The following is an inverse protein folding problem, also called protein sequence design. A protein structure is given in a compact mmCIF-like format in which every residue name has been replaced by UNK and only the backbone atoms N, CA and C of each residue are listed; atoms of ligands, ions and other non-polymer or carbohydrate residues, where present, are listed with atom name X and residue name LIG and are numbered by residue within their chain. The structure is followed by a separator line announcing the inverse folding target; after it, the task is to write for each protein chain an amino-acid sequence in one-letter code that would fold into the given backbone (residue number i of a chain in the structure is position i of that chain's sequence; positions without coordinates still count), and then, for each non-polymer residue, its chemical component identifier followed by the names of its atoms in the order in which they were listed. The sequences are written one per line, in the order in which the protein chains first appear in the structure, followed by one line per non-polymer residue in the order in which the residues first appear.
data_IF_565941542461
#
_entry.id   IF_565941542461
#
_cell.length_a   1.000
_cell.length_b   1.000
_cell.length_c   1.000
_cell.angle_alpha   90.00
_cell.angle_beta   90.00
_cell.angle_gamma   90.00
#
_symmetry.space_group_name_H-M   'P 1'
#
loop_
_entity.id
_entity.type
_entity.pdbx_description
1 polymer ?
#
# COMPACT_ATOMS: atom_id res chain seq x y z
N UNK A 1 6.87 17.91 11.47
CA UNK A 1 5.62 18.59 10.73
C UNK A 1 4.42 17.71 11.55
N UNK A 2 3.61 18.27 12.28
CA UNK A 2 2.67 17.73 12.40
C UNK A 2 1.35 17.44 11.54
N UNK A 3 1.29 16.29 10.98
CA UNK A 3 0.59 15.88 9.57
C UNK A 3 -0.68 15.96 10.26
N UNK A 4 -1.45 16.20 9.57
CA UNK A 4 -3.29 17.20 10.41
C UNK A 4 -4.22 15.61 9.54
N UNK A 5 -3.42 14.93 8.32
CA UNK A 5 -3.89 14.16 7.41
C UNK A 5 -4.29 12.48 8.55
N UNK A 6 -3.20 12.47 10.02
CA UNK A 6 -3.74 11.66 10.41
C UNK A 6 -4.89 11.88 11.62
N UNK A 7 -5.87 11.05 11.63
CA UNK A 7 -6.08 9.52 10.82
C UNK A 7 -7.03 9.23 9.59
N UNK A 8 -7.04 10.06 9.01
CA UNK A 8 -7.56 10.20 7.76
C UNK A 8 -6.95 9.24 6.66
N UNK A 9 -5.78 9.73 6.54
CA UNK A 9 -4.69 8.72 5.44
C UNK A 9 -4.70 7.55 5.38
N UNK A 10 -3.90 6.64 6.74
CA UNK A 10 -4.01 5.51 6.74
C UNK A 10 -5.51 4.48 6.20
N UNK A 11 -6.69 5.34 6.92
CA UNK A 11 -8.20 4.92 7.31
C UNK A 11 -8.50 4.97 5.59
N UNK A 12 -8.46 5.36 4.67
CA UNK A 12 -8.38 5.94 3.52
C UNK A 12 -7.70 4.77 2.84
N UNK A 13 -6.52 4.65 2.85
CA UNK A 13 -5.89 3.59 1.78
C UNK A 13 -6.48 2.59 2.35
N UNK A 14 -6.91 1.91 4.00
CA UNK A 14 -7.46 0.57 4.23
C UNK A 14 -8.61 0.48 3.38
N UNK A 15 -9.60 1.30 3.64
CA UNK A 15 -10.42 1.16 2.62
C UNK A 15 -10.75 0.94 1.54
N UNK A 16 -9.91 1.52 0.63
CA UNK A 16 -9.52 1.87 -0.34
C UNK A 16 -8.99 0.22 -1.02
N UNK A 17 -8.10 -0.02 -0.32
CA UNK A 17 -7.50 -1.25 -0.68
C UNK A 17 -8.96 -2.90 -0.57
N UNK A 18 -9.84 -2.53 0.66
CA UNK A 18 -11.22 -2.98 0.77
C UNK A 18 -11.69 -2.98 -0.72
N UNK A 19 -12.12 -2.05 -1.09
CA UNK A 19 -12.88 -1.06 -2.21
C UNK A 19 -12.36 -1.87 -3.52
N UNK A 20 -11.31 -1.91 -3.91
CA UNK A 20 -11.06 -2.40 -4.90
C UNK A 20 -10.97 -3.82 -5.18
N UNK A 21 -11.28 -4.52 -4.27
CA UNK A 21 -11.12 -6.28 -3.95
C UNK A 21 -12.61 -6.54 -4.30
N UNK A 22 -13.68 -5.66 -3.97
CA UNK A 22 -15.14 -5.52 -4.45
C UNK A 22 -15.60 -6.34 -5.97
N UNK A 23 -15.33 -5.62 -6.78
CA UNK A 23 -15.66 -5.73 -8.61
C UNK A 23 -14.80 -6.51 -9.24
N UNK A 24 -13.70 -6.89 -8.46
CA UNK A 24 -13.06 -8.50 -8.80
C UNK A 24 -13.23 -9.91 -9.07
N UNK A 25 -14.79 -9.94 -8.50
CA UNK A 25 -15.32 -11.74 -9.25
C UNK A 25 -16.44 -11.28 -10.49
N UNK A 26 -16.46 -10.28 -10.86
CA UNK A 26 -17.54 -9.69 -11.89
C UNK A 26 -16.22 -9.42 -13.23
N UNK A 27 -14.76 -8.83 -12.58
CA UNK A 27 -14.47 -8.68 -13.83
C UNK A 27 -13.66 -10.13 -14.07
N UNK A 28 -13.46 -10.93 -13.11
CA UNK A 28 -12.82 -12.07 -13.02
C UNK A 28 -13.99 -13.17 -14.24
N UNK A 29 -14.81 -13.16 -14.06
CA UNK A 29 -16.04 -13.74 -14.89
C UNK A 29 -16.33 -13.10 -15.94
N UNK A 30 -15.75 -11.85 -16.59
CA UNK A 30 -15.46 -11.52 -17.67
C UNK A 30 -14.18 -10.95 -18.40
N UNK A 31 -13.32 -12.67 -18.04
CA UNK A 31 -11.97 -12.87 -18.65
C UNK A 31 -10.90 -11.46 -18.81
N UNK A 32 -11.22 -10.48 -17.89
CA UNK A 32 -10.22 -9.40 -17.80
C UNK A 32 -8.97 -9.55 -16.90
N UNK A 33 -8.23 -10.04 -17.66
CA UNK A 33 -7.18 -10.33 -16.98
C UNK A 33 -6.08 -9.68 -16.64
N UNK A 34 -6.17 -8.40 -17.42
CA UNK A 34 -5.83 -7.40 -17.04
C UNK A 34 -5.79 -6.31 -15.89
N UNK A 35 -7.13 -6.17 -16.01
CA UNK A 35 -8.07 -5.89 -15.31
C UNK A 35 -7.93 -6.14 -13.39
N UNK A 36 -7.79 -7.45 -13.57
CA UNK A 36 -7.39 -8.40 -12.41
C UNK A 36 -6.29 -8.16 -11.61
N UNK A 37 -5.47 -7.99 -12.71
CA UNK A 37 -3.84 -7.70 -12.09
C UNK A 37 -3.69 -6.30 -11.49
N UNK A 38 -4.69 -5.31 -12.17
CA UNK A 38 -4.39 -3.81 -11.95
C UNK A 38 -4.89 -3.84 -10.47
N UNK A 39 -6.19 -4.25 -10.42
CA UNK A 39 -6.75 -4.36 -9.17
C UNK A 39 -6.01 -5.20 -8.04
N UNK A 40 -5.68 -6.07 -8.27
CA UNK A 40 -4.51 -6.79 -7.02
C UNK A 40 -3.51 -6.10 -7.01
N UNK A 41 -2.81 -5.61 -7.85
CA UNK A 41 -1.81 -4.57 -7.37
C UNK A 41 -1.68 -3.59 -6.80
N UNK A 42 -2.94 -2.45 -7.25
CA UNK A 42 -3.48 -1.33 -6.45
C UNK A 42 -3.78 -1.61 -5.09
N UNK A 43 -4.74 -2.48 -4.66
CA UNK A 43 -4.78 -3.18 -3.57
C UNK A 43 -3.70 -3.50 -2.76
N UNK A 44 -2.51 -4.29 -3.01
CA UNK A 44 -1.44 -4.88 -2.57
C UNK A 44 -0.17 -3.13 -2.19
N UNK A 45 -0.79 -2.32 -3.34
CA UNK A 45 0.49 -1.13 -3.22
C UNK A 45 -0.35 -0.32 -1.70
N UNK A 46 -2.07 -0.19 -2.03
CA UNK A 46 -2.60 0.67 -1.27
C UNK A 46 -2.40 0.03 0.85
N UNK A 47 -2.29 -1.43 0.78
CA UNK A 47 -2.06 -2.02 1.82
C UNK A 47 -0.55 -1.38 2.46
N UNK A 48 0.22 -1.65 1.43
CA UNK A 48 1.64 -1.03 1.86
C UNK A 48 1.98 0.09 2.23
N UNK A 49 1.08 0.91 1.72
CA UNK A 49 1.11 2.85 2.23
C UNK A 49 0.56 2.87 3.11
N UNK A 50 -0.89 2.25 3.77
CA UNK A 50 -1.94 2.12 4.83
C UNK A 50 -0.88 1.96 6.27
N UNK A 51 -0.02 0.62 5.79
CA UNK A 51 0.75 0.10 6.91
C UNK A 51 2.22 0.83 7.07
N UNK A 52 2.83 1.28 6.04
CA UNK A 52 4.16 2.31 6.67
C UNK A 52 3.58 3.10 7.04
N UNK A 53 2.54 4.22 6.61
CA UNK A 53 2.04 5.21 7.44
C UNK A 53 1.87 4.98 8.88
N UNK A 54 0.70 3.68 9.39
CA UNK A 54 0.72 3.40 10.81
C UNK A 54 1.88 3.19 11.65
N UNK A 55 3.13 2.18 11.03
CA UNK A 55 4.47 1.75 11.76
C UNK A 55 4.83 2.89 11.62
N UNK A 56 5.78 3.88 10.64
CA UNK A 56 6.11 4.81 10.95
C UNK A 56 6.13 6.34 11.20
N UNK A 57 4.64 5.96 12.02
CA UNK A 57 3.76 7.53 12.93
C UNK A 57 4.60 6.89 14.51
N UNK A 58 5.25 5.74 14.78
CA UNK A 58 5.30 5.39 16.03
C UNK A 58 6.94 5.81 15.93
N UNK A 59 7.77 5.76 15.27
CA UNK A 59 8.79 5.19 15.41
C UNK A 59 10.06 6.62 14.61
N UNK A 60 10.62 7.81 15.15
CA UNK A 60 11.69 8.24 14.56
C UNK A 60 12.90 7.80 13.76
N UNK A 61 12.83 6.38 13.64
CA UNK A 61 14.37 5.64 13.31
C UNK A 61 13.36 6.11 11.97
N UNK A 62 14.62 6.73 11.05
CA UNK A 62 14.77 6.59 9.28
C UNK A 62 15.44 5.54 8.77
N UNK A 63 14.48 4.63 8.52
CA UNK A 63 14.70 3.01 8.01
C UNK A 63 15.10 3.21 6.48
N UNK A 64 15.58 4.50 5.86
CA UNK A 64 15.64 5.12 4.23
C UNK A 64 17.40 4.63 4.53
N UNK A 65 18.20 4.69 5.23
CA UNK A 65 19.66 4.68 5.29
C UNK A 65 19.75 2.83 5.51
N UNK A 66 19.12 2.17 6.04
CA UNK A 66 19.43 0.68 6.18
C UNK A 66 18.68 -0.24 4.91
N UNK A 67 17.99 0.80 3.78
CA UNK A 67 17.16 0.25 2.74
C UNK A 67 18.49 0.19 1.48
N UNK A 68 19.12 1.27 1.74
CA UNK A 68 20.48 1.73 0.59
C UNK A 68 21.15 0.69 1.16
N UNK A 69 21.44 0.41 2.23
CA UNK A 69 22.64 -0.18 2.84
C UNK A 69 22.48 -1.93 2.55
N UNK A 70 21.27 -2.22 2.22
CA UNK A 70 21.15 -3.95 2.16
C UNK A 70 21.07 -3.45 0.35
N UNK A 71 20.48 -2.82 -0.13
CA UNK A 71 20.48 -2.82 -1.59
C UNK A 71 22.43 -2.38 -2.12
N UNK A 72 23.42 -1.83 -1.63
CA UNK A 72 24.56 -1.80 -1.59
C UNK A 72 25.39 -3.46 -2.02
N UNK A 73 24.65 -4.04 -0.56
CA UNK A 73 25.18 -5.45 -0.35
C UNK A 73 24.84 -6.44 -1.35
N UNK A 74 24.16 -6.43 -2.13
CA UNK A 74 23.55 -6.87 -3.24
C UNK A 74 24.09 -6.48 -4.70
N UNK A 75 25.33 -5.70 -4.73
CA UNK A 75 26.07 -5.82 -5.50
C UNK A 75 27.33 -6.45 -5.25
#
# INVERSE_FOLDING_TARGET
MSDSTYPAYPVLALTAAVLVIVPLPWHLQAWNAGTCLYMIWTSIACLNLGINSIIWRATAIDYAPVWCDICESMV
#
